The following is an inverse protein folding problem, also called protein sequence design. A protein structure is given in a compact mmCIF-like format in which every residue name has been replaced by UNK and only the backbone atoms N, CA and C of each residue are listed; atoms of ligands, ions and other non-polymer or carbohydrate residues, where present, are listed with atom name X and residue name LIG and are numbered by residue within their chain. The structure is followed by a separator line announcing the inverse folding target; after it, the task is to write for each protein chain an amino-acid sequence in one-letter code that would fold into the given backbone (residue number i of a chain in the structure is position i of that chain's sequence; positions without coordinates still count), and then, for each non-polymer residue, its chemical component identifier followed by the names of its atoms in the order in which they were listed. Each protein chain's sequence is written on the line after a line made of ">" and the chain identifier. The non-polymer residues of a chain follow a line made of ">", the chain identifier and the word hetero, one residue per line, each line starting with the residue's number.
data_IF_519760906726
#
_entry.id   IF_519760906726
#
_cell.length_a   1.000
_cell.length_b   1.000
_cell.length_c   1.000
_cell.angle_alpha   90.00
_cell.angle_beta   90.00
_cell.angle_gamma   90.00
#
_symmetry.space_group_name_H-M   'P 1'
#
loop_
_entity.id
_entity.type
_entity.pdbx_description
1 polymer ?
#
# COMPACT_ATOMS: atom_id res chain seq x y z
N UNK A 1 4.05 -15.01 7.14
CA UNK A 1 3.67 -16.06 7.99
C UNK A 1 2.26 -15.98 8.28
N UNK A 2 1.64 -17.07 8.75
CA UNK A 2 0.38 -17.46 8.67
C UNK A 2 0.10 -18.70 9.92
N UNK A 3 -1.24 -17.77 10.73
CA UNK A 3 -1.93 -18.24 12.35
C UNK A 3 -3.17 -18.09 11.66
N UNK A 4 -3.52 -19.64 11.58
CA UNK A 4 -4.86 -20.03 11.54
C UNK A 4 -5.35 -19.22 10.46
N UNK A 5 -6.16 -17.97 10.50
CA UNK A 5 -7.03 -17.28 9.69
C UNK A 5 -5.96 -15.78 9.26
N UNK A 6 -5.15 -15.48 9.80
CA UNK A 6 -4.40 -14.52 9.99
C UNK A 6 -3.20 -14.38 9.45
N UNK A 7 -2.84 -13.82 8.51
CA UNK A 7 -1.39 -13.60 7.20
C UNK A 7 -0.97 -12.42 7.56
N UNK A 8 0.25 -13.06 7.81
CA UNK A 8 1.43 -11.68 8.66
C UNK A 8 2.21 -11.40 7.31
N UNK A 9 2.76 -10.07 6.89
CA UNK A 9 3.70 -9.99 5.95
C UNK A 9 4.73 -8.44 6.30
N UNK A 10 5.68 -9.16 5.50
CA UNK A 10 6.44 -7.70 6.10
C UNK A 10 7.74 -7.24 4.16
N UNK A 11 7.20 -6.03 3.69
CA UNK A 11 8.20 -6.15 2.23
C UNK A 11 9.09 -4.94 2.67
N UNK A 12 10.79 -5.49 1.53
CA UNK A 12 11.32 -4.23 1.51
C UNK A 12 11.58 -4.12 0.01
N UNK A 13 11.19 -3.05 -0.80
CA UNK A 13 11.02 -3.16 -2.39
C UNK A 13 11.94 -1.85 -2.73
N UNK A 14 12.97 -1.77 -3.56
CA UNK A 14 13.26 -0.81 -4.86
C UNK A 14 13.01 -0.82 -6.33
N UNK A 15 12.59 0.60 -6.35
CA UNK A 15 12.13 -0.09 -7.91
C UNK A 15 12.23 1.91 -8.35
N UNK A 16 11.87 1.64 -9.83
CA UNK A 16 12.06 2.83 -10.45
C UNK A 16 11.25 2.84 -11.02
N UNK A 17 9.88 3.50 -10.96
CA UNK A 17 8.65 3.51 -11.84
C UNK A 17 8.62 4.10 -13.29
N UNK A 18 8.46 3.84 -14.08
CA UNK A 18 7.98 4.18 -15.34
C UNK A 18 6.86 3.81 -16.16
N UNK A 19 5.94 5.66 -16.06
CA UNK A 19 4.93 5.81 -17.03
C UNK A 19 4.75 6.77 -17.54
N UNK A 20 3.56 6.92 -17.92
CA UNK A 20 3.63 8.22 -18.97
C UNK A 20 2.29 8.76 -18.59
N UNK A 21 1.30 8.08 -18.81
CA UNK A 21 -0.05 8.04 -18.88
C UNK A 21 -1.38 7.63 -18.02
N UNK A 22 -0.44 6.79 -17.10
CA UNK A 22 -0.60 5.59 -16.00
C UNK A 22 -1.74 6.67 -15.06
N UNK A 23 -2.53 5.92 -14.40
CA UNK A 23 -3.57 6.55 -13.91
C UNK A 23 -4.08 5.59 -12.58
N UNK A 24 -5.12 6.22 -11.81
CA UNK A 24 -5.83 5.60 -10.82
C UNK A 24 -4.80 4.73 -9.97
N UNK A 25 -5.42 3.35 -9.36
CA UNK A 25 -4.73 3.34 -7.92
C UNK A 25 -3.94 2.34 -7.97
N UNK A 26 -2.71 2.75 -7.43
CA UNK A 26 -1.47 2.19 -7.45
C UNK A 26 -1.45 0.95 -6.74
N UNK A 27 -1.24 -0.33 -6.74
CA UNK A 27 -1.97 -1.64 -6.31
C UNK A 27 0.00 -2.22 -6.28
N UNK A 28 0.10 -3.25 -4.94
CA UNK A 28 1.11 -4.14 -4.85
C UNK A 28 0.61 -5.35 -4.88
N UNK A 29 1.00 -6.34 -5.71
CA UNK A 29 0.43 -7.66 -6.07
C UNK A 29 1.19 -8.66 -5.37
N UNK A 30 0.87 -10.03 -5.40
CA UNK A 30 1.54 -11.02 -5.32
C UNK A 30 1.55 -11.38 -3.43
N UNK A 31 0.14 -10.88 -2.90
CA UNK A 31 0.15 -11.49 -1.54
C UNK A 31 -0.12 -12.87 -1.64
N UNK A 32 0.50 -14.07 -1.28
CA UNK A 32 0.11 -15.33 -1.17
C UNK A 32 -1.15 -16.16 -0.92
N UNK A 33 -1.90 -15.17 -0.70
CA UNK A 33 -3.82 -15.54 -0.77
C UNK A 33 -4.38 -14.58 -0.38
N UNK A 34 -5.66 -15.01 -0.95
CA UNK A 34 -6.59 -13.75 -1.11
C UNK A 34 -7.44 -13.46 -0.13
N UNK A 35 -7.34 -12.00 0.33
CA UNK A 35 -8.27 -11.78 1.69
C UNK A 35 -9.33 -12.27 1.67
N UNK A 36 -9.97 -12.68 2.49
CA UNK A 36 -11.36 -13.18 2.82
C UNK A 36 -11.91 -11.96 2.64
N UNK A 37 -13.91 -12.32 2.10
CA UNK A 37 -14.77 -11.21 1.76
C UNK A 37 -15.14 -10.10 2.69
N UNK A 38 -15.07 -10.78 3.96
CA UNK A 38 -15.80 -10.57 5.33
C UNK A 38 -14.43 -10.40 5.95
N UNK A 39 -13.70 -9.81 5.99
CA UNK A 39 -12.15 -9.71 6.55
C UNK A 39 -11.75 -8.53 6.92
N UNK A 40 -10.39 -8.71 7.79
CA UNK A 40 -10.15 -7.29 8.08
C UNK A 40 -8.10 -6.75 7.80
N UNK A 41 -7.87 -6.02 8.00
CA UNK A 41 -6.70 -5.96 7.46
C UNK A 41 -5.54 -4.51 8.06
N UNK A 42 -4.45 -4.47 8.27
CA UNK A 42 -3.62 -3.58 8.91
C UNK A 42 -2.66 -3.64 8.24
N UNK A 43 -1.92 -2.21 8.38
CA UNK A 43 -0.27 -2.28 8.23
C UNK A 43 0.02 -0.59 7.88
N UNK A 44 1.71 -0.47 8.34
CA UNK A 44 2.29 0.88 8.21
C UNK A 44 3.46 0.75 7.34
N UNK A 45 4.06 1.71 6.72
CA UNK A 45 4.59 1.96 6.20
C UNK A 45 6.15 2.49 7.11
N UNK A 46 6.92 1.93 7.15
CA UNK A 46 7.70 1.82 8.11
C UNK A 46 9.57 2.69 7.69
N UNK A 47 9.61 2.45 6.19
CA UNK A 47 10.48 2.90 5.54
C UNK A 47 10.11 3.66 4.32
N UNK A 48 10.46 4.73 3.88
CA UNK A 48 10.51 5.25 2.13
C UNK A 48 11.40 6.58 1.91
N UNK A 49 11.72 6.74 0.38
CA UNK A 49 12.37 7.75 0.31
C UNK A 49 11.78 9.05 -0.14
N UNK A 50 12.50 10.22 -0.22
CA UNK A 50 11.76 11.03 -0.70
C UNK A 50 11.16 11.41 -1.57
N UNK A 51 11.16 10.50 -2.74
CA UNK A 51 10.64 10.24 -3.77
C UNK A 51 8.78 10.00 -4.21
N UNK A 52 8.47 9.69 -3.01
CA UNK A 52 6.62 9.13 -2.94
C UNK A 52 6.22 10.62 -2.66
N UNK A 53 5.14 10.96 -3.27
CA UNK A 53 4.91 12.15 -3.11
C UNK A 53 3.11 11.63 -2.16
N UNK A 54 3.21 12.52 -1.11
CA UNK A 54 1.56 12.42 -0.14
C UNK A 54 0.67 12.73 -1.07
N UNK A 55 -0.19 12.44 -0.99
CA UNK A 55 -1.43 13.19 -1.62
C UNK A 55 -2.11 14.41 0.03
N UNK A 56 -2.15 15.41 -0.66
CA UNK A 56 -2.56 16.96 -0.09
C UNK A 56 -3.29 16.47 0.92
N UNK A 57 -2.45 17.25 2.12
CA UNK A 57 -2.92 17.42 3.73
C UNK A 57 -2.72 15.58 4.64
N UNK A 58 -2.52 14.67 3.73
CA UNK A 58 -2.17 13.51 4.68
C UNK A 58 -0.91 13.32 5.16
N UNK A 59 -1.02 12.60 6.48
CA UNK A 59 0.10 13.20 7.57
C UNK A 59 0.33 11.48 7.85
N UNK A 60 -0.06 10.40 7.23
CA UNK A 60 0.06 8.88 7.91
C UNK A 60 -0.04 8.35 6.55
N UNK A 61 -0.08 7.18 6.36
CA UNK A 61 -0.18 6.41 5.82
C UNK A 61 -0.58 4.65 5.91
N UNK A 62 -1.55 4.27 5.94
CA UNK A 62 -2.09 2.91 6.48
C UNK A 62 -1.67 2.08 5.18
N UNK A 63 -1.58 0.94 5.28
CA UNK A 63 -1.85 -0.38 4.16
C UNK A 63 -3.07 -0.79 4.49
N UNK A 64 -3.83 -1.23 3.41
CA UNK A 64 -5.06 -2.04 3.14
C UNK A 64 -5.20 -2.48 2.30
N UNK A 65 -5.53 -4.18 2.28
CA UNK A 65 -5.77 -5.11 1.31
C UNK A 65 -7.40 -5.30 1.06
N UNK A 66 -7.22 -5.45 -0.27
CA UNK A 66 -8.72 -5.28 -0.65
C UNK A 66 -9.79 -6.78 -0.46
N UNK A 67 -10.50 -6.54 0.00
CA UNK A 67 -11.73 -7.63 0.15
C UNK A 67 -11.72 -8.39 -0.73
N UNK A 68 -11.16 -9.95 -1.11
CA UNK A 68 -11.38 -11.13 -2.20
C UNK A 68 -10.10 -10.47 -3.02
N UNK A 69 -8.62 -10.23 -2.75
CA UNK A 69 -8.02 -9.54 -3.56
C UNK A 69 -6.66 -9.84 -2.81
N UNK A 70 -5.47 -10.75 -3.70
CA UNK A 70 -4.46 -10.70 -3.01
C UNK A 70 -3.43 -9.57 -3.36
N UNK A 71 -3.43 -8.28 -3.44
CA UNK A 71 -2.32 -7.08 -3.66
C UNK A 71 -3.40 -5.89 -2.64
N UNK A 72 -2.74 -5.26 -2.40
CA UNK A 72 -2.79 -3.74 -1.73
C UNK A 72 -2.78 -3.10 -1.39
N UNK A 73 -2.98 -1.86 -1.01
CA UNK A 73 -2.82 -0.19 -1.37
C UNK A 73 -2.75 0.27 0.06
N UNK A 74 -2.12 1.72 -0.50
CA UNK A 74 -1.92 2.63 0.37
C UNK A 74 -2.91 3.56 0.28
N UNK A 75 -3.14 3.82 2.15
CA UNK A 75 -4.35 4.74 2.12
C UNK A 75 -3.49 5.68 3.04
N UNK A 76 -3.81 7.21 2.69
CA UNK A 76 -3.45 8.66 3.21
C UNK A 76 -4.53 8.89 4.40
N UNK A 77 -3.78 9.51 5.55
CA UNK A 77 -4.99 10.06 6.45
C UNK A 77 -4.39 11.13 7.11
N UNK A 78 -5.48 12.03 7.35
CA UNK A 78 -5.07 13.28 7.52
C UNK A 78 -6.13 13.89 8.95
N UNK A 79 -5.66 14.64 9.66
CA UNK A 79 -6.91 15.16 10.69
C UNK A 79 -8.18 15.85 9.71
N UNK A 80 -9.52 15.37 10.53
CA UNK A 80 -10.88 15.82 9.70
C UNK A 80 -10.96 15.33 8.42
N UNK A 81 -10.60 14.34 7.66
CA UNK A 81 -10.42 14.28 6.06
C UNK A 81 -10.24 12.95 6.16
N UNK A 82 -11.67 12.84 5.03
CA UNK A 82 -11.47 11.01 4.57
C UNK A 82 -10.41 10.69 4.22
N UNK A 83 -9.68 9.43 4.27
CA UNK A 83 -8.65 8.75 3.83
C UNK A 83 -8.92 8.79 2.16
N UNK A 84 -7.30 9.01 1.35
CA UNK A 84 -7.33 9.08 -0.02
C UNK A 84 -6.62 8.11 -0.36
N UNK A 85 -7.25 6.97 -1.24
CA UNK A 85 -5.60 5.68 -1.99
C UNK A 85 -4.94 6.50 -2.40
N UNK A 86 -3.42 5.93 -2.36
CA UNK A 86 -2.51 6.55 -3.10
C UNK A 86 -2.78 5.77 -4.91
N UNK A 87 -2.58 6.93 -5.86
CA UNK A 87 -2.77 6.46 -6.89
C UNK A 87 -1.10 6.41 -7.80
N UNK A 88 -0.82 5.72 -8.84
CA UNK A 88 0.24 6.03 -9.51
C UNK A 88 1.28 7.31 -9.56
N UNK A 89 0.31 8.26 -9.75
CA UNK A 89 0.82 9.30 -9.80
C UNK A 89 1.43 9.89 -8.45
N UNK A 90 1.41 9.82 -7.00
CA UNK A 90 2.33 9.55 -6.46
C UNK A 90 3.83 8.63 -6.26
N UNK A 91 3.69 8.47 -7.18
CA UNK A 91 5.19 7.32 -7.46
C UNK A 91 5.70 8.07 -8.46
N UNK A 92 6.90 8.99 -8.55
CA UNK A 92 6.98 9.68 -9.77
C UNK A 92 8.02 8.74 -10.45
N UNK A 93 7.68 9.23 -11.95
CA UNK A 93 8.65 8.33 -12.66
C UNK A 93 9.78 8.63 -12.81
N UNK A 94 10.49 7.83 -13.04
CA UNK A 94 11.95 7.92 -13.27
C UNK A 94 12.60 8.25 -11.59
N UNK A 95 12.14 8.00 -11.01
CA UNK A 95 12.37 8.68 -9.65
C UNK A 95 12.42 7.39 -9.10
N UNK A 96 14.03 6.96 -7.89
CA UNK A 96 14.20 5.87 -7.10
C UNK A 96 12.86 5.43 -6.49
N UNK A 97 13.01 4.69 -6.01
CA UNK A 97 11.68 4.29 -4.97
C UNK A 97 12.16 3.19 -3.87
N UNK A 98 12.88 3.34 -2.53
CA UNK A 98 12.81 2.58 -1.80
C UNK A 98 11.78 2.68 -0.66
N UNK A 99 10.83 1.51 -0.29
CA UNK A 99 9.98 1.71 0.69
C UNK A 99 9.67 -0.05 1.57
N UNK A 100 9.63 0.26 2.72
CA UNK A 100 9.26 -0.80 3.58
C UNK A 100 8.26 -0.36 4.51
N UNK A 101 7.44 -1.82 4.35
CA UNK A 101 5.83 -1.90 4.89
C UNK A 101 5.56 -3.07 5.24
N UNK A 102 5.00 -3.56 6.51
CA UNK A 102 4.19 -4.24 6.98
C UNK A 102 2.93 -4.38 7.34
N UNK A 103 2.69 -5.66 7.33
CA UNK A 103 1.25 -6.16 8.30
C UNK A 103 -0.03 -7.17 7.98
N UNK A 104 -0.89 -7.08 7.92
CA UNK A 104 -1.66 -8.58 8.68
C UNK A 104 -2.75 -8.24 7.43
N UNK A 105 -3.37 -9.27 7.54
CA UNK A 105 -4.94 -9.66 6.77
C UNK A 105 -5.79 -10.81 7.35
N UNK A 106 -6.60 -10.69 7.24
CA UNK A 106 -7.61 -12.51 7.04
C UNK A 106 -7.87 -13.15 6.15
N UNK A 107 -7.63 -14.29 6.09
CA UNK A 107 -7.99 -15.37 4.89
C UNK A 107 -9.51 -16.17 4.78
#
# INVERSE_FOLDING_TARGET
>A
TRIGRIVFFGVSIAFTPTHTTASGQARFAGLPYAMGVVASSGGAIFAQTANLAWPASRTSVQISVTNGQSYLIFRGHGAALADTVFTITQFATAAAQDIGFSGWYTV
#
